data_IF_022559852661
#
_entry.id   IF_022559852661
#
_cell.length_a   1.000
_cell.length_b   1.000
_cell.length_c   1.000
_cell.angle_alpha   90.00
_cell.angle_beta   90.00
_cell.angle_gamma   90.00
#
_symmetry.space_group_name_H-M   'P 1'
#
loop_
_entity.id
_entity.type
_entity.pdbx_description
1 polymer ?
#
# COMPACT_ATOMS: atom_id res chain seq x y z
N UNK A 1 18.79 -12.53 -2.16
CA UNK A 1 17.76 -11.31 -2.82
C UNK A 1 16.59 -12.00 -2.41
N UNK A 2 15.44 -11.80 -1.66
CA UNK A 2 13.80 -12.90 -1.52
C UNK A 2 13.27 -12.25 -2.61
N UNK A 3 13.00 -12.94 -3.59
CA UNK A 3 12.05 -12.92 -4.78
C UNK A 3 10.50 -12.93 -4.12
N UNK A 4 9.83 -12.46 -3.34
CA UNK A 4 8.87 -12.43 -3.20
C UNK A 4 7.70 -12.79 -4.06
N UNK A 5 7.23 -13.29 -4.73
CA UNK A 5 6.25 -13.69 -5.89
C UNK A 5 4.83 -12.62 -5.04
N UNK A 6 4.97 -11.23 -6.30
CA UNK A 6 3.58 -10.47 -6.29
C UNK A 6 2.42 -11.33 -6.83
N UNK A 7 1.47 -11.83 -5.91
CA UNK A 7 0.08 -12.07 -6.51
C UNK A 7 -0.49 -11.15 -7.06
N UNK A 8 -1.01 -11.40 -8.23
CA UNK A 8 -2.05 -10.51 -9.12
C UNK A 8 -3.02 -9.39 -8.63
N UNK A 9 -3.32 -9.04 -6.72
CA UNK A 9 -3.90 -8.47 -6.67
C UNK A 9 -3.36 -7.17 -5.98
N UNK A 10 -3.32 -6.49 -6.67
CA UNK A 10 -3.03 -4.57 -6.19
C UNK A 10 -4.37 -4.03 -5.96
N UNK A 11 -3.78 -3.09 -4.54
CA UNK A 11 -4.88 -1.56 -4.43
C UNK A 11 -4.42 -0.40 -4.47
N UNK A 12 -5.22 0.23 -4.75
CA UNK A 12 -4.53 1.33 -5.44
C UNK A 12 -4.97 2.86 -4.21
N UNK A 13 -4.13 3.53 -4.08
CA UNK A 13 -4.64 4.47 -2.71
C UNK A 13 -4.61 5.76 -3.60
N UNK A 14 -5.94 6.32 -3.13
CA UNK A 14 -6.36 7.50 -3.84
C UNK A 14 -6.66 8.59 -2.58
N UNK A 15 -5.59 9.76 -2.66
CA UNK A 15 -6.07 10.99 -2.03
C UNK A 15 -6.77 11.96 -3.14
N UNK A 16 -7.15 13.27 -2.68
CA UNK A 16 -7.59 14.78 -2.96
C UNK A 16 -6.89 14.64 -4.32
N UNK A 17 -5.60 14.63 -4.39
CA UNK A 17 -4.81 15.54 -5.68
C UNK A 17 -4.26 13.91 -6.28
N UNK A 18 -4.94 12.83 -5.88
CA UNK A 18 -4.50 11.33 -7.19
C UNK A 18 -3.92 10.21 -6.23
N UNK A 19 -3.04 9.75 -7.19
CA UNK A 19 -2.56 8.33 -6.79
C UNK A 19 -1.53 8.41 -5.73
N UNK A 20 -1.78 8.05 -4.25
CA UNK A 20 -0.82 8.10 -3.22
C UNK A 20 0.02 7.11 -2.61
N UNK A 21 -0.13 6.04 -2.80
CA UNK A 21 0.35 4.49 -2.81
C UNK A 21 -0.30 3.60 -3.47
N UNK A 22 0.04 2.15 -3.43
CA UNK A 22 -0.58 1.30 -3.68
C UNK A 22 0.02 -0.53 -2.76
N UNK A 23 -0.83 -1.19 -2.68
CA UNK A 23 -0.87 -2.33 -1.65
C UNK A 23 -0.75 -3.63 -2.61
N UNK A 24 0.21 -3.90 -2.65
CA UNK A 24 0.60 -5.36 -3.08
C UNK A 24 0.31 -6.94 -2.43
N UNK A 25 -0.81 -7.60 -2.94
CA UNK A 25 -0.64 -9.10 -2.21
C UNK A 25 0.60 -9.99 -2.62
N UNK A 26 1.43 -10.54 -1.83
CA UNK A 26 2.52 -11.61 -2.03
C UNK A 26 1.80 -12.64 -1.59
N UNK A 27 3.19 -13.79 -1.47
CA UNK A 27 2.69 -15.36 -0.58
C UNK A 27 2.98 -14.56 0.75
N UNK A 28 3.61 -13.65 1.43
CA UNK A 28 4.21 -13.46 2.81
C UNK A 28 2.78 -12.52 3.30
N UNK A 29 2.13 -12.10 2.26
CA UNK A 29 1.04 -10.69 3.31
C UNK A 29 1.13 -9.88 2.13
N UNK A 30 1.15 -8.76 2.59
CA UNK A 30 0.92 -7.58 1.82
C UNK A 30 1.81 -6.42 2.28
N UNK A 31 2.27 -5.91 0.83
CA UNK A 31 3.39 -5.24 0.71
C UNK A 31 2.62 -3.52 0.70
N UNK A 32 3.15 -2.48 1.21
CA UNK A 32 2.64 -0.78 0.81
C UNK A 32 3.84 -0.26 -0.28
N UNK A 33 3.50 0.33 -1.04
CA UNK A 33 4.39 0.99 -2.01
C UNK A 33 3.90 2.65 -2.17
N UNK A 34 4.74 3.68 -1.55
CA UNK A 34 4.51 5.21 -1.44
C UNK A 34 4.77 5.44 -3.23
N UNK A 35 3.99 6.64 -3.42
CA UNK A 35 4.36 7.02 -4.65
C UNK A 35 5.47 8.21 -4.59
N UNK A 36 5.49 8.73 -3.19
CA UNK A 36 6.38 9.40 -3.10
C UNK A 36 7.87 9.15 -3.01
N UNK A 37 8.18 7.89 -2.58
CA UNK A 37 9.66 7.45 -2.58
C UNK A 37 9.72 6.14 -3.20
N UNK A 38 8.93 5.48 -3.90
CA UNK A 38 8.66 4.31 -4.45
C UNK A 38 9.26 3.21 -4.35
N UNK A 39 9.58 3.10 -2.75
CA UNK A 39 9.94 2.05 -2.12
C UNK A 39 8.70 0.91 -1.56
N UNK A 40 8.91 -0.49 -2.00
CA UNK A 40 8.16 -1.46 -0.66
C UNK A 40 8.41 -0.96 0.65
N UNK A 41 7.85 -1.26 1.24
CA UNK A 41 7.34 -0.88 2.61
C UNK A 41 6.69 -1.99 3.88
N UNK A 42 7.43 -2.85 4.32
CA UNK A 42 6.71 -3.65 5.48
C UNK A 42 6.55 -5.31 4.43
N UNK A 43 5.79 -5.81 5.70
CA UNK A 43 4.85 -7.32 5.16
C UNK A 43 3.84 -7.38 6.56
N UNK A 44 2.59 -7.02 6.03
CA UNK A 44 1.61 -7.15 6.69
C UNK A 44 0.53 -8.18 6.60
N UNK A 45 0.25 -8.65 7.98
CA UNK A 45 -0.60 -10.01 7.91
C UNK A 45 -1.84 -9.67 6.64
N UNK A 46 -2.45 -8.67 7.11
CA UNK A 46 -3.60 -8.41 6.42
C UNK A 46 -3.82 -7.27 5.61
N UNK A 47 -5.03 -7.08 4.82
CA UNK A 47 -5.15 -5.82 3.80
C UNK A 47 -5.23 -4.60 4.97
N UNK A 48 -6.39 -4.93 5.75
CA UNK A 48 -6.59 -3.68 6.70
C UNK A 48 -5.61 -3.15 7.16
N UNK A 49 -4.56 -4.26 8.01
CA UNK A 49 -3.26 -3.28 8.51
C UNK A 49 -2.25 -2.77 7.30
N UNK A 50 -2.26 -3.30 6.42
CA UNK A 50 -1.46 -2.29 4.84
C UNK A 50 -2.04 -1.11 4.73
N UNK A 51 -3.34 -0.76 4.98
CA UNK A 51 -4.10 0.22 4.73
C UNK A 51 -4.01 1.54 5.81
N UNK A 52 -3.88 0.59 6.91
CA UNK A 52 -3.45 2.09 8.21
C UNK A 52 -2.04 2.14 8.13
N UNK A 53 -0.97 0.95 7.74
CA UNK A 53 0.57 1.35 7.40
C UNK A 53 0.39 2.37 6.75
N UNK A 54 -0.19 2.31 5.29
CA UNK A 54 -0.23 3.34 3.98
C UNK A 54 -0.88 4.84 4.77
N UNK A 55 -2.02 5.16 5.48
CA UNK A 55 -2.42 5.95 5.92
C UNK A 55 -1.52 6.96 6.96
N UNK A 56 -0.81 5.46 7.81
CA UNK A 56 0.12 6.55 9.23
C UNK A 56 1.66 7.10 7.78
N UNK A 57 1.97 6.22 6.63
CA UNK A 57 2.91 6.93 6.15
C UNK A 57 2.63 7.92 4.96
N UNK A 58 1.46 8.75 5.14
CA UNK A 58 0.89 10.05 4.83
C UNK A 58 1.75 10.86 5.17
N UNK A 59 0.99 12.29 4.86
CA UNK A 59 1.54 13.42 5.76
C UNK A 59 0.66 13.50 6.77
N UNK A 60 1.12 13.97 7.53
CA UNK A 60 -0.06 14.25 9.18
C UNK A 60 -1.24 15.84 8.77
N UNK A 61 -2.11 14.28 9.05
CA UNK A 61 -3.42 15.58 8.75
C UNK A 61 -4.10 14.94 7.54
N UNK A 62 -3.37 14.52 6.58
CA UNK A 62 -4.32 13.79 5.33
C UNK A 62 -5.75 12.72 5.74
N UNK A 63 -6.53 12.98 4.96
CA UNK A 63 -7.69 12.04 5.37
C UNK A 63 -7.77 10.83 4.91
N UNK A 64 -8.30 10.04 5.12
CA UNK A 64 -8.14 8.56 4.91
C UNK A 64 -8.43 8.40 3.33
N UNK A 65 -7.50 7.92 2.56
CA UNK A 65 -7.67 7.56 1.05
C UNK A 65 -8.64 6.49 1.09
N UNK A 66 -8.95 6.41 -0.37
CA UNK A 66 -9.55 5.70 -0.99
C UNK A 66 -9.30 4.59 -1.84
N UNK A 67 -9.51 3.12 -1.34
CA UNK A 67 -8.95 2.30 -2.02
C UNK A 67 -9.41 1.44 -3.10
N UNK A 68 -9.30 1.56 -4.11
CA UNK A 68 -9.55 0.12 -5.46
C UNK A 68 -8.78 -0.21 -5.70
N UNK A 69 -9.18 -1.84 -6.07
CA UNK A 69 -8.55 -2.99 -6.25
C UNK A 69 -8.52 -2.47 -7.98
N UNK A 70 -7.54 -3.21 -8.71
CA UNK A 70 -6.89 -3.30 -10.16
C UNK A 70 -6.24 -4.62 -10.15
#
# INVERSE_FOLDING_TARGET
MSTSTMTRQTWVAFGPAGAVGSIHRTDDGFVVKMVSDGRYRGVYPSLNVAKGALHAAMKPGSDWPEFHEH
#
